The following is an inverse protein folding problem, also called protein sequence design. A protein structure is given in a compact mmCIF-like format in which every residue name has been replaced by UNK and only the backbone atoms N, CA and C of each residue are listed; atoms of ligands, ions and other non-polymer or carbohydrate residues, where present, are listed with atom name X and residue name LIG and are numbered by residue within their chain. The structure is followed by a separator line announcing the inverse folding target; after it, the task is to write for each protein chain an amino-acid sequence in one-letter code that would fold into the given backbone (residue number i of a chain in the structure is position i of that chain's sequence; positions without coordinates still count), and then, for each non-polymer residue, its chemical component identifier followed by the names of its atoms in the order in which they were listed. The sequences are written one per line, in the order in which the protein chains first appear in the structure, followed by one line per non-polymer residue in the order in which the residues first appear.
data_IF_882276509926
#
_entry.id   IF_882276509926
#
_cell.length_a   1.000
_cell.length_b   1.000
_cell.length_c   1.000
_cell.angle_alpha   90.00
_cell.angle_beta   90.00
_cell.angle_gamma   90.00
#
_symmetry.space_group_name_H-M   'P 1'
#
loop_
_entity.id
_entity.type
_entity.pdbx_description
1 polymer ?
#
# COMPACT_ATOMS: atom_id res chain seq x y z
N UNK A 1 1.18 -0.95 13.11
CA UNK A 1 2.36 -1.82 12.90
C UNK A 1 2.67 -2.05 14.18
N UNK A 2 3.15 -0.84 14.21
CA UNK A 2 4.25 -0.45 15.39
C UNK A 2 3.83 -1.42 16.44
N UNK A 3 2.97 -1.66 16.89
CA UNK A 3 2.89 -2.46 18.40
C UNK A 3 2.37 -4.01 18.14
N UNK A 4 2.55 -4.65 16.85
CA UNK A 4 2.55 -6.08 16.59
C UNK A 4 4.27 -6.04 16.53
N UNK A 5 5.12 -5.22 16.61
CA UNK A 5 6.58 -5.47 16.00
C UNK A 5 7.24 -4.84 17.12
N UNK A 6 7.35 -4.15 18.15
CA UNK A 6 8.10 -3.82 19.03
C UNK A 6 8.18 -5.30 20.11
N UNK A 7 9.21 -5.37 20.64
CA UNK A 7 10.18 -6.29 21.43
C UNK A 7 10.07 -7.76 20.55
N UNK A 8 9.42 -7.93 19.22
CA UNK A 8 10.04 -9.26 18.71
C UNK A 8 10.83 -9.18 17.55
N UNK A 9 11.80 -10.25 17.40
CA UNK A 9 12.87 -10.21 16.20
C UNK A 9 11.72 -10.34 15.18
N UNK A 10 12.03 -10.02 14.09
CA UNK A 10 11.01 -10.22 12.84
C UNK A 10 11.87 -10.14 11.57
N UNK A 11 11.67 -10.64 10.83
CA UNK A 11 12.17 -10.79 9.38
C UNK A 11 11.61 -9.80 8.14
N UNK A 12 12.10 -8.95 7.51
CA UNK A 12 11.72 -7.86 6.39
C UNK A 12 12.25 -8.98 5.51
N UNK A 13 11.34 -8.99 4.08
CA UNK A 13 11.70 -9.48 2.91
C UNK A 13 11.51 -8.31 2.02
N UNK A 14 12.54 -7.84 0.85
CA UNK A 14 12.63 -6.84 0.36
C UNK A 14 13.08 -6.92 -1.45
N UNK A 15 13.12 -6.65 -2.21
CA UNK A 15 13.96 -6.51 -3.66
C UNK A 15 14.42 -5.53 -3.44
N UNK A 16 14.75 -4.46 -2.63
CA UNK A 16 15.31 -3.02 -2.13
C UNK A 16 16.99 -3.24 -2.16
N UNK A 17 17.83 -3.72 -2.80
CA UNK A 17 18.91 -3.64 -2.27
C UNK A 17 19.57 -2.66 -1.40
N UNK A 18 19.37 -1.56 -1.71
CA UNK A 18 19.62 -0.12 -1.06
C UNK A 18 19.44 -0.41 0.47
N UNK A 19 18.10 -0.74 1.07
CA UNK A 19 18.27 -1.32 2.09
C UNK A 19 18.90 -2.28 3.19
N UNK A 20 18.79 -2.94 2.19
CA UNK A 20 20.40 -3.96 2.31
C UNK A 20 21.65 -3.42 2.78
N UNK A 21 21.67 -2.30 1.73
CA UNK A 21 23.03 -1.92 1.98
C UNK A 21 23.00 -0.53 3.19
N UNK A 22 21.55 -0.03 3.16
CA UNK A 22 21.14 0.69 4.56
C UNK A 22 21.91 0.49 6.14
N UNK A 23 21.61 -1.38 6.10
CA UNK A 23 22.16 -1.64 7.77
C UNK A 23 23.54 -1.60 7.89
N UNK A 24 24.69 -1.60 6.54
CA UNK A 24 25.93 -1.24 6.79
C UNK A 24 26.54 -0.71 6.82
N UNK A 25 26.20 0.87 6.58
CA UNK A 25 27.05 2.19 6.58
C UNK A 25 27.12 2.42 8.07
N UNK A 26 28.18 2.98 8.00
CA UNK A 26 28.56 3.71 9.38
C UNK A 26 27.88 5.35 9.16
N UNK A 27 28.20 5.89 8.58
CA UNK A 27 27.79 7.55 8.22
C UNK A 27 26.59 7.94 7.75
N UNK A 28 25.53 8.22 8.20
CA UNK A 28 24.26 8.37 8.10
C UNK A 28 23.87 10.13 8.13
N UNK A 29 23.41 10.90 6.71
CA UNK A 29 23.28 11.99 6.92
C UNK A 29 21.82 12.44 6.39
N UNK A 30 21.09 13.43 6.84
CA UNK A 30 19.64 13.58 6.62
C UNK A 30 18.82 12.49 7.10
N UNK A 31 17.86 12.31 5.42
CA UNK A 31 16.90 11.36 5.80
C UNK A 31 16.84 9.94 5.82
N UNK A 32 18.34 9.48 5.27
CA UNK A 32 18.27 8.24 6.02
C UNK A 32 19.21 7.59 7.44
N UNK A 33 19.68 8.67 7.94
CA UNK A 33 19.65 8.86 9.16
C UNK A 33 18.20 8.89 10.05
N UNK A 34 17.71 9.10 9.60
CA UNK A 34 16.54 9.20 10.42
C UNK A 34 15.65 8.00 10.20
N UNK A 35 15.51 7.48 9.09
CA UNK A 35 15.09 6.08 8.92
C UNK A 35 15.96 5.05 9.99
N UNK A 36 17.25 4.99 9.71
CA UNK A 36 18.03 3.87 10.58
C UNK A 36 18.03 4.16 12.02
N UNK A 37 17.69 5.84 12.96
CA UNK A 37 17.28 5.72 13.98
C UNK A 37 15.98 5.05 14.04
N UNK A 38 14.98 5.02 13.38
CA UNK A 38 13.96 4.60 13.17
C UNK A 38 13.72 2.85 13.61
N UNK A 39 14.66 2.60 12.19
CA UNK A 39 14.79 0.90 12.24
C UNK A 39 15.61 0.18 13.57
N UNK A 40 16.54 0.94 14.56
CA UNK A 40 17.51 0.50 15.27
C UNK A 40 16.67 0.27 16.32
N UNK A 41 15.16 1.20 15.97
CA UNK A 41 14.53 0.19 17.77
C UNK A 41 14.15 -0.62 17.51
N UNK A 42 13.63 -1.74 16.66
CA UNK A 42 13.74 -3.12 16.24
C UNK A 42 14.35 -3.94 16.31
N UNK A 43 14.39 -5.01 16.45
CA UNK A 43 15.00 -6.13 15.91
C UNK A 43 14.86 -6.98 14.73
N UNK A 44 15.60 -5.96 13.72
CA UNK A 44 14.54 -6.59 12.24
C UNK A 44 15.94 -6.96 11.45
N UNK A 45 15.75 -8.20 10.94
CA UNK A 45 16.77 -8.60 9.76
C UNK A 45 15.89 -8.63 8.42
N UNK A 46 16.83 -7.74 7.70
CA UNK A 46 16.66 -7.73 5.94
C UNK A 46 16.89 -8.25 5.31
N UNK A 47 15.96 -9.54 4.57
CA UNK A 47 16.46 -10.05 3.68
C UNK A 47 16.07 -10.12 2.08
N UNK A 48 17.06 -9.69 1.29
CA UNK A 48 17.15 -9.47 -0.33
C UNK A 48 15.99 -11.09 -0.58
N UNK A 49 15.09 -10.74 -1.49
CA UNK A 49 14.31 -11.40 -2.26
C UNK A 49 14.68 -10.42 -3.65
N UNK A 50 14.43 -11.34 -4.70
CA UNK A 50 14.54 -10.55 -6.16
C UNK A 50 13.50 -10.60 -6.52
N UNK A 51 12.82 -9.01 -6.98
CA UNK A 51 11.63 -8.58 -7.22
C UNK A 51 10.90 -9.17 -8.40
N UNK A 52 11.41 -10.61 -8.93
CA UNK A 52 10.34 -11.57 -10.04
C UNK A 52 9.77 -12.40 -8.78
N UNK A 53 9.96 -12.77 -7.66
CA UNK A 53 9.70 -13.42 -6.77
C UNK A 53 8.86 -12.83 -5.39
N UNK A 54 8.90 -11.34 -6.08
CA UNK A 54 8.15 -10.50 -4.72
C UNK A 54 6.81 -10.18 -5.01
N UNK A 55 5.74 -10.72 -6.27
CA UNK A 55 4.84 -10.72 -6.92
C UNK A 55 3.68 -10.67 -5.86
N UNK A 56 3.60 -10.73 -4.90
CA UNK A 56 2.56 -10.58 -3.96
C UNK A 56 2.98 -8.86 -3.63
N UNK A 57 4.17 -9.13 -3.23
CA UNK A 57 4.29 -7.76 -2.16
C UNK A 57 3.90 -6.37 -3.78
N UNK A 58 4.93 -6.73 -4.51
CA UNK A 58 4.72 -5.95 -6.24
C UNK A 58 2.96 -5.53 -5.80
N UNK A 59 2.42 -6.84 -6.21
CA UNK A 59 0.60 -6.35 -6.33
C UNK A 59 -0.16 -5.79 -5.58
N UNK A 60 0.37 -5.52 -4.12
CA UNK A 60 0.16 -4.36 -3.62
C UNK A 60 0.12 -3.46 -3.16
N UNK A 61 1.78 -3.06 -3.84
CA UNK A 61 2.43 -1.85 -4.32
C UNK A 61 1.75 -1.10 -5.10
N UNK A 62 1.54 -1.89 -6.13
CA UNK A 62 0.62 -1.33 -7.17
C UNK A 62 -0.87 -0.89 -7.12
N UNK A 63 -1.22 0.60 -7.27
CA UNK A 63 -2.14 1.42 -6.90
C UNK A 63 -2.90 0.00 -7.87
N UNK A 64 -4.33 -0.29 -7.36
CA UNK A 64 -5.61 -0.89 -7.74
C UNK A 64 -5.93 -0.46 -9.55
N UNK A 65 -4.65 -0.79 -10.48
CA UNK A 65 -5.26 -0.41 -11.73
C UNK A 65 -6.60 -1.73 -12.48
N UNK A 66 -7.39 -1.63 -11.42
CA UNK A 66 -8.11 -2.31 -11.31
C UNK A 66 -7.71 -3.60 -10.82
N UNK A 67 -8.30 -4.35 -10.13
CA UNK A 67 -9.07 -5.80 -9.56
C UNK A 67 -9.42 -6.00 -10.82
N UNK A 68 -8.66 -7.14 -11.84
CA UNK A 68 -9.12 -7.28 -12.91
C UNK A 68 -9.57 -8.86 -11.70
N UNK A 69 -10.39 -8.45 -10.73
CA UNK A 69 -11.37 -10.30 -10.33
C UNK A 69 -12.32 -9.88 -11.55
N UNK A 70 -12.19 -10.80 -11.76
CA UNK A 70 -13.41 -11.89 -12.72
C UNK A 70 -14.86 -10.91 -12.48
N UNK A 71 -15.21 -10.26 -13.05
CA UNK A 71 -16.07 -9.26 -12.72
C UNK A 71 -16.99 -10.00 -11.30
N UNK A 72 -16.96 -9.26 -10.63
CA UNK A 72 -17.95 -9.93 -8.97
C UNK A 72 -19.37 -10.59 -9.58
N UNK A 73 -19.49 -11.86 -9.85
CA UNK A 73 -21.11 -12.16 -10.42
C UNK A 73 -21.95 -12.46 -9.30
N UNK A 74 -21.65 -11.37 -7.80
CA UNK A 74 -22.34 -11.33 -6.84
C UNK A 74 -23.37 -10.26 -6.72
N UNK A 75 -25.00 -10.70 -6.03
CA UNK A 75 -25.34 -9.96 -6.13
C UNK A 75 -25.67 -8.51 -5.20
N UNK A 76 -24.76 -8.38 -4.15
CA UNK A 76 -24.00 -6.93 -3.67
C UNK A 76 -23.31 -6.28 -5.27
N UNK A 77 -22.46 -6.52 -5.47
CA UNK A 77 -21.51 -5.85 -6.67
C UNK A 77 -23.12 -5.33 -7.53
N UNK A 78 -23.71 -6.00 -8.44
CA UNK A 78 -25.10 -6.11 -9.36
C UNK A 78 -25.84 -4.61 -8.80
N UNK A 79 -25.98 -5.09 -7.66
CA UNK A 79 -27.44 -4.28 -7.10
C UNK A 79 -26.56 -2.57 -6.62
N UNK A 80 -25.01 -2.82 -6.12
CA UNK A 80 -24.50 -1.51 -6.20
C UNK A 80 -24.04 -0.61 -7.76
N UNK A 81 -23.59 -1.95 -8.48
CA UNK A 81 -23.36 -0.97 -9.81
C UNK A 81 -24.66 -0.59 -10.37
N UNK A 82 -25.36 -0.61 -10.51
CA UNK A 82 -27.05 -0.51 -10.50
C UNK A 82 -27.57 0.56 -9.90
N UNK A 83 -27.17 0.90 -8.49
CA UNK A 83 -27.72 2.03 -7.82
C UNK A 83 -26.77 2.96 -8.00
N UNK A 84 -25.37 2.87 -8.67
CA UNK A 84 -24.56 4.16 -8.85
C UNK A 84 -25.23 4.65 -10.07
N UNK A 85 -24.92 3.55 -10.89
CA UNK A 85 -25.60 4.54 -12.17
C UNK A 85 -27.25 4.80 -12.23
N UNK A 86 -28.24 4.63 -11.74
CA UNK A 86 -29.04 5.24 -11.27
C UNK A 86 -29.00 6.15 -10.75
N UNK A 87 -28.21 6.21 -9.81
CA UNK A 87 -27.74 8.11 -8.84
C UNK A 87 -26.42 7.73 -8.36
N UNK A 88 -25.41 8.76 -9.32
CA UNK A 88 -23.87 8.53 -9.03
C UNK A 88 -24.00 9.40 -7.86
N UNK A 89 -24.30 10.17 -7.28
CA UNK A 89 -25.04 11.51 -5.79
C UNK A 89 -24.77 10.57 -4.68
N UNK A 90 -25.88 9.35 -4.86
CA UNK A 90 -25.75 8.73 -3.41
C UNK A 90 -24.49 8.14 -2.98
N UNK A 91 -23.15 7.57 -3.46
CA UNK A 91 -22.38 7.02 -3.25
C UNK A 91 -20.94 7.65 -3.95
N UNK A 92 -20.31 9.11 -3.36
CA UNK A 92 -19.34 9.83 -4.23
C UNK A 92 -18.02 9.05 -3.96
N UNK A 93 -17.80 8.12 -3.12
CA UNK A 93 -17.02 7.43 -3.06
C UNK A 93 -16.53 6.00 -3.96
N UNK A 94 -17.88 5.71 -4.70
CA UNK A 94 -17.69 5.00 -5.83
C UNK A 94 -17.58 5.86 -7.24
N UNK A 95 -17.09 5.37 -8.60
CA UNK A 95 -17.65 5.10 -9.37
C UNK A 95 -17.31 4.08 -11.05
N UNK A 96 -18.29 4.54 -11.32
CA UNK A 96 -18.27 3.34 -12.72
C UNK A 96 -17.68 3.93 -13.76
N UNK A 97 -16.27 3.27 -14.36
CA UNK A 97 -15.40 3.78 -15.46
C UNK A 97 -15.23 2.63 -16.29
N UNK A 98 -15.15 2.45 -17.31
CA UNK A 98 -15.08 1.26 -18.18
C UNK A 98 -16.24 -0.31 -18.41
N UNK A 99 -17.06 0.16 -17.69
CA UNK A 99 -18.11 -0.84 -17.13
C UNK A 99 -17.52 -1.51 -15.80
N UNK A 100 -16.65 -1.20 -14.84
CA UNK A 100 -16.22 -1.50 -14.12
C UNK A 100 -16.76 -0.11 -12.78
N UNK A 101 -17.12 -0.85 -11.82
CA UNK A 101 -17.44 -0.42 -10.22
C UNK A 101 -15.80 0.04 -9.46
N UNK A 102 -15.35 1.32 -9.95
CA UNK A 102 -13.74 1.46 -9.21
C UNK A 102 -14.52 2.24 -7.75
N UNK A 103 -13.92 1.77 -6.75
CA UNK A 103 -14.13 2.88 -5.24
C UNK A 103 -12.59 3.95 -5.25
N UNK A 104 -13.37 4.84 -5.22
CA UNK A 104 -12.15 6.28 -4.90
C UNK A 104 -11.73 6.02 -4.10
N UNK A 105 -10.54 6.13 -3.01
CA UNK A 105 -10.14 5.76 -2.23
C UNK A 105 -9.72 6.96 -2.24
N UNK A 106 -10.55 8.38 -1.60
CA UNK A 106 -10.31 9.63 -1.43
C UNK A 106 -8.47 8.93 -0.34
N UNK A 107 -7.41 9.61 -1.18
CA UNK A 107 -6.69 9.56 0.28
C UNK A 107 -6.83 11.06 1.23
N UNK A 108 -7.52 10.72 2.59
CA UNK A 108 -8.06 11.25 3.03
C UNK A 108 -6.60 11.75 4.21
N UNK A 109 -5.58 12.56 3.89
CA UNK A 109 -4.60 12.59 3.58
C UNK A 109 -4.00 13.59 2.88
N UNK A 110 -4.17 15.19 2.74
CA UNK A 110 -3.37 16.15 1.82
C UNK A 110 -4.63 16.76 1.02
N UNK A 111 -5.34 17.05 1.68
CA UNK A 111 -5.97 19.03 1.25
C UNK A 111 -5.36 20.15 1.78
N UNK A 112 -4.59 21.00 1.87
CA UNK A 112 -3.73 21.94 2.74
C UNK A 112 -4.63 22.70 3.42
N UNK A 113 -3.65 23.03 4.15
CA UNK A 113 -4.41 24.10 5.63
C UNK A 113 -4.20 25.27 4.62
N UNK A 114 -4.94 26.32 4.61
CA UNK A 114 -4.97 27.24 3.68
C UNK A 114 -4.49 28.60 4.91
N UNK A 115 -3.63 29.36 5.17
CA UNK A 115 -2.81 30.84 5.55
C UNK A 115 -2.10 30.38 6.78
#
# INVERSE_FOLDING_TARGET
MKGYLEGYPFTVITDLQSLRRLQRLEAHTGRLAWWLFELQQYDVEVKYRQGVLNHVADALSLQPTSCAATPLRCQWYQRLFEEINRDPARRPDYRVADGRLLRHILQSGLQGAPH
#
